data_IF_993489952163
#
_entry.id   IF_993489952163
#
_cell.length_a   1.000
_cell.length_b   1.000
_cell.length_c   1.000
_cell.angle_alpha   90.00
_cell.angle_beta   90.00
_cell.angle_gamma   90.00
#
_symmetry.space_group_name_H-M   'P 1'
#
loop_
_entity.id
_entity.type
_entity.pdbx_description
1 polymer ?
2 water ?
#
# COMPACT_ATOMS: atom_id res chain seq x y z
N UNK A 10 -4.36 -15.45 -11.56
CA UNK A 10 -3.88 -14.06 -11.86
C UNK A 10 -4.79 -13.02 -11.24
N UNK A 11 -4.21 -12.13 -10.43
CA UNK A 11 -4.97 -11.07 -9.78
C UNK A 11 -4.46 -9.69 -10.17
N UNK A 12 -5.39 -8.77 -10.38
CA UNK A 12 -5.07 -7.42 -10.78
C UNK A 12 -4.45 -6.65 -9.60
N UNK A 13 -3.14 -6.40 -9.67
CA UNK A 13 -2.42 -5.72 -8.59
C UNK A 13 -3.01 -4.35 -8.25
N UNK A 14 -3.49 -3.65 -9.28
CA UNK A 14 -4.06 -2.33 -9.10
C UNK A 14 -5.38 -2.37 -8.32
N UNK A 15 -6.27 -3.29 -8.70
CA UNK A 15 -7.53 -3.47 -7.97
C UNK A 15 -7.30 -3.83 -6.50
N UNK A 16 -6.26 -4.62 -6.24
CA UNK A 16 -5.90 -5.01 -4.87
C UNK A 16 -5.38 -3.81 -4.10
N UNK A 17 -4.60 -2.97 -4.79
CA UNK A 17 -4.02 -1.77 -4.18
C UNK A 17 -5.09 -0.75 -3.81
N UNK A 18 -6.15 -0.67 -4.62
CA UNK A 18 -7.29 0.20 -4.31
C UNK A 18 -7.95 -0.23 -3.00
N UNK A 19 -8.01 -1.53 -2.76
CA UNK A 19 -8.54 -2.05 -1.50
C UNK A 19 -7.66 -1.57 -0.35
N UNK A 20 -6.34 -1.70 -0.52
CA UNK A 20 -5.40 -1.28 0.50
C UNK A 20 -5.44 0.23 0.74
N UNK A 21 -5.70 1.00 -0.32
CA UNK A 21 -5.69 2.46 -0.21
C UNK A 21 -6.78 2.96 0.74
N UNK A 22 -7.97 2.37 0.66
CA UNK A 22 -9.03 2.75 1.59
C UNK A 22 -8.83 2.16 2.99
N UNK A 23 -8.10 1.05 3.09
CA UNK A 23 -7.66 0.55 4.40
C UNK A 23 -6.62 1.51 5.02
N UNK A 24 -5.81 2.14 4.18
CA UNK A 24 -4.83 3.14 4.62
C UNK A 24 -5.51 4.34 5.27
N UNK A 25 -6.60 4.79 4.66
CA UNK A 25 -7.39 5.92 5.15
C UNK A 25 -7.98 5.63 6.53
N UNK A 26 -8.43 4.39 6.73
CA UNK A 26 -8.97 3.96 8.02
C UNK A 26 -7.87 3.79 9.06
N UNK A 27 -6.79 3.14 8.65
CA UNK A 27 -5.74 2.71 9.57
C UNK A 27 -4.71 3.80 9.84
N UNK A 28 -4.49 4.69 8.87
CA UNK A 28 -3.53 5.79 9.01
C UNK A 28 -2.13 5.48 8.50
N UNK A 29 -1.77 4.20 8.48
CA UNK A 29 -0.41 3.78 8.14
C UNK A 29 -0.43 2.34 7.62
N UNK A 30 0.40 2.05 6.61
CA UNK A 30 0.50 0.70 6.03
C UNK A 30 1.93 0.33 5.69
N UNK A 31 2.26 -0.94 5.90
CA UNK A 31 3.51 -1.55 5.45
C UNK A 31 3.20 -2.85 4.70
N UNK A 32 4.23 -3.47 4.12
CA UNK A 32 4.04 -4.70 3.36
C UNK A 32 3.35 -5.78 4.20
N UNK A 33 3.68 -5.84 5.49
CA UNK A 33 3.06 -6.81 6.41
C UNK A 33 1.54 -6.70 6.48
N UNK A 34 1.02 -5.48 6.36
CA UNK A 34 -0.43 -5.25 6.34
C UNK A 34 -1.10 -5.82 5.08
N UNK A 35 -0.39 -5.76 3.96
CA UNK A 35 -0.88 -6.33 2.71
C UNK A 35 -0.88 -7.86 2.80
N UNK A 36 0.20 -8.41 3.36
CA UNK A 36 0.33 -9.85 3.58
C UNK A 36 -0.76 -10.39 4.51
N UNK A 37 -1.08 -9.65 5.56
CA UNK A 37 -2.07 -10.08 6.55
C UNK A 37 -3.48 -9.96 5.99
N UNK A 38 -3.75 -8.87 5.30
CA UNK A 38 -5.07 -8.64 4.71
C UNK A 38 -5.46 -9.73 3.70
N UNK A 39 -4.55 -10.04 2.79
CA UNK A 39 -4.85 -10.92 1.66
C UNK A 39 -4.42 -12.39 1.83
N UNK A 40 -3.47 -12.64 2.74
CA UNK A 40 -2.92 -13.98 2.99
C UNK A 40 -2.27 -14.58 1.73
N UNK A 41 -1.34 -13.81 1.19
CA UNK A 41 -0.66 -14.10 -0.07
C UNK A 41 0.85 -14.17 0.16
N UNK A 42 1.58 -14.48 -0.91
CA UNK A 42 3.04 -14.56 -0.85
C UNK A 42 3.70 -13.17 -0.82
N UNK A 43 4.98 -13.15 -0.47
CA UNK A 43 5.76 -11.91 -0.43
C UNK A 43 5.91 -11.29 -1.82
N UNK A 44 6.29 -12.09 -2.84
CA UNK A 44 6.36 -11.53 -4.19
C UNK A 44 5.04 -10.89 -4.67
N UNK A 45 3.91 -11.55 -4.39
CA UNK A 45 2.58 -11.02 -4.74
C UNK A 45 2.29 -9.71 -4.02
N UNK A 46 2.62 -9.67 -2.73
CA UNK A 46 2.42 -8.48 -1.92
C UNK A 46 3.25 -7.30 -2.42
N UNK A 47 4.47 -7.57 -2.89
CA UNK A 47 5.32 -6.53 -3.48
C UNK A 47 4.73 -5.94 -4.77
N UNK A 48 4.07 -6.77 -5.57
CA UNK A 48 3.39 -6.28 -6.78
C UNK A 48 2.27 -5.31 -6.41
N UNK A 49 1.54 -5.65 -5.35
CA UNK A 49 0.45 -4.79 -4.86
C UNK A 49 1.02 -3.51 -4.27
N UNK A 50 2.09 -3.63 -3.48
CA UNK A 50 2.76 -2.47 -2.91
C UNK A 50 3.23 -1.50 -3.99
N UNK A 51 3.75 -2.04 -5.09
CA UNK A 51 4.17 -1.22 -6.21
C UNK A 51 3.00 -0.44 -6.82
N UNK A 52 1.84 -1.10 -6.95
CA UNK A 52 0.64 -0.43 -7.47
C UNK A 52 0.06 0.56 -6.45
N UNK A 53 0.17 0.24 -5.16
CA UNK A 53 -0.26 1.14 -4.09
C UNK A 53 0.56 2.43 -4.10
N UNK A 54 1.86 2.30 -4.32
CA UNK A 54 2.75 3.46 -4.46
C UNK A 54 2.32 4.36 -5.62
N UNK A 55 1.91 3.75 -6.73
CA UNK A 55 1.43 4.51 -7.89
C UNK A 55 0.15 5.28 -7.57
N UNK A 56 -0.78 4.65 -6.84
CA UNK A 56 -2.02 5.31 -6.41
C UNK A 56 -1.74 6.49 -5.46
N UNK A 57 -0.83 6.29 -4.51
CA UNK A 57 -0.45 7.35 -3.57
C UNK A 57 0.16 8.57 -4.27
N UNK A 58 0.98 8.31 -5.28
CA UNK A 58 1.62 9.38 -6.06
C UNK A 58 0.60 10.19 -6.88
N UNK A 59 -0.56 9.60 -7.17
CA UNK A 59 -1.65 10.34 -7.82
C UNK A 59 -2.39 11.27 -6.85
N UNK A 60 -2.20 11.05 -5.54
CA UNK A 60 -2.87 11.84 -4.51
C UNK A 60 -1.88 12.26 -3.42
N UNK A 61 -0.91 13.12 -3.77
CA UNK A 61 0.14 13.48 -2.81
C UNK A 61 -0.37 14.34 -1.64
N UNK A 62 -1.56 14.93 -1.80
CA UNK A 62 -2.22 15.66 -0.71
C UNK A 62 -2.91 14.75 0.32
N UNK A 63 -3.09 13.47 -0.02
CA UNK A 63 -3.74 12.49 0.86
C UNK A 63 -2.76 11.46 1.42
N UNK A 64 -1.86 10.99 0.56
CA UNK A 64 -0.97 9.88 0.89
C UNK A 64 0.49 10.31 0.81
N UNK A 65 1.30 9.71 1.67
CA UNK A 65 2.73 9.97 1.70
C UNK A 65 3.47 8.64 1.78
N UNK A 66 4.35 8.40 0.82
CA UNK A 66 5.18 7.21 0.82
C UNK A 66 6.46 7.55 1.58
N UNK A 67 6.60 7.00 2.78
CA UNK A 67 7.80 7.20 3.58
C UNK A 67 8.79 6.07 3.31
N UNK A 68 9.55 6.22 2.23
CA UNK A 68 10.60 5.27 1.91
C UNK A 68 11.79 5.54 2.82
N UNK A 69 12.05 4.60 3.72
CA UNK A 69 13.16 4.70 4.66
C UNK A 69 13.95 3.39 4.65
N UNK A 70 15.19 3.46 5.12
CA UNK A 70 16.12 2.33 5.06
C UNK A 70 15.58 1.08 5.76
N UNK A 71 14.74 1.27 6.78
CA UNK A 71 14.08 0.15 7.44
C UNK A 71 13.05 -0.50 6.51
N UNK A 72 12.13 0.30 5.97
CA UNK A 72 11.05 -0.22 5.12
C UNK A 72 10.15 0.89 4.57
N UNK A 73 9.53 0.60 3.43
CA UNK A 73 8.52 1.49 2.84
C UNK A 73 7.27 1.51 3.71
N UNK A 74 6.82 2.71 4.04
CA UNK A 74 5.64 2.90 4.88
C UNK A 74 4.74 3.96 4.25
N UNK A 75 3.47 3.60 4.04
CA UNK A 75 2.48 4.53 3.52
C UNK A 75 1.80 5.21 4.69
N UNK A 76 1.67 6.53 4.62
CA UNK A 76 1.04 7.31 5.67
C UNK A 76 -0.09 8.17 5.11
N UNK A 77 -1.24 8.12 5.78
CA UNK A 77 -2.37 8.97 5.46
C UNK A 77 -2.13 10.36 6.07
N UNK A 78 -2.12 11.40 5.24
CA UNK A 78 -1.79 12.75 5.69
C UNK A 78 -2.86 13.79 5.36
N UNK A 79 -4.04 13.34 4.92
CA UNK A 79 -5.12 14.25 4.51
C UNK A 79 -5.65 15.09 5.68
#
# INVERSE_FOLDING_TARGET
>A
XHHHHHHAQTLNSYKMAEIMYKILEKKGELTLEDILAQFEISVPSAYNIQRALKAICERHPDECEVQYKNRKTTFKWIKQEQKEEQKQEQTQDNIAKIFDAQPANFEQTDQGFIKAKQ
#
